data_IF_951710561073
#
_entry.id   IF_951710561073
#
_cell.length_a   1.000
_cell.length_b   1.000
_cell.length_c   1.000
_cell.angle_alpha   90.00
_cell.angle_beta   90.00
_cell.angle_gamma   90.00
#
_symmetry.space_group_name_H-M   'P 1'
#
loop_
_entity.id
_entity.type
_entity.pdbx_description
1 polymer ?
#
# COMPACT_ATOMS: atom_id res chain seq x y z
N UNK A 1 1.32 39.23 -10.30
CA UNK A 1 0.10 38.87 -9.59
C UNK A 1 0.03 37.31 -8.70
N UNK A 2 0.94 37.28 -7.60
CA UNK A 2 1.22 35.83 -7.78
C UNK A 2 0.14 34.97 -6.96
N UNK A 3 -0.05 33.69 -6.83
CA UNK A 3 -0.80 33.02 -6.53
C UNK A 3 -0.70 32.66 -5.34
N UNK A 4 -1.58 33.34 -4.61
CA UNK A 4 -1.79 32.79 -2.97
C UNK A 4 -1.41 31.42 -2.53
N UNK A 5 -0.61 31.23 -1.44
CA UNK A 5 -0.54 29.58 -0.94
C UNK A 5 -1.67 29.69 -0.06
N UNK A 6 -2.09 28.23 -0.36
CA UNK A 6 -3.37 28.16 0.20
C UNK A 6 -2.77 27.63 1.43
N UNK A 7 -3.25 27.86 3.10
CA UNK A 7 -2.67 27.43 3.91
C UNK A 7 -3.09 26.21 4.79
N UNK A 8 -2.11 25.41 4.69
CA UNK A 8 -2.06 24.17 5.25
C UNK A 8 -2.67 24.21 6.70
N UNK A 9 -4.12 23.41 7.02
CA UNK A 9 -4.97 23.61 7.77
C UNK A 9 -4.27 22.41 9.09
N UNK A 10 -4.22 23.06 10.49
CA UNK A 10 -3.59 21.80 11.06
C UNK A 10 -4.37 20.69 11.19
N UNK A 11 -4.00 19.57 11.27
CA UNK A 11 -4.38 18.03 11.57
C UNK A 11 -5.02 18.10 12.35
N UNK A 12 -6.15 17.91 13.33
CA UNK A 12 -6.57 17.17 14.54
C UNK A 12 -6.04 16.10 14.65
N UNK A 13 -5.62 15.41 15.79
CA UNK A 13 -5.18 14.37 16.72
C UNK A 13 -6.30 13.69 16.25
N UNK A 14 -7.46 13.41 16.08
CA UNK A 14 -8.87 12.64 15.63
C UNK A 14 -9.18 12.84 14.28
N UNK A 15 -8.38 13.33 13.64
CA UNK A 15 -9.06 12.70 11.95
C UNK A 15 -9.04 11.56 11.44
N UNK A 16 -10.20 10.81 11.95
CA UNK A 16 -10.73 9.18 11.28
C UNK A 16 -11.49 9.59 10.31
N UNK A 17 -10.93 10.37 9.51
CA UNK A 17 -11.75 10.24 7.71
C UNK A 17 -10.47 9.79 6.67
N UNK A 18 -11.04 8.82 5.90
CA UNK A 18 -10.27 8.23 4.49
C UNK A 18 -9.88 9.47 3.59
N UNK A 19 -10.40 10.23 3.72
CA UNK A 19 -10.50 11.36 3.07
C UNK A 19 -9.04 12.03 3.24
N UNK A 20 -7.95 12.42 4.31
CA UNK A 20 -6.79 12.97 4.37
C UNK A 20 -5.77 12.18 4.24
N UNK A 21 -5.99 10.58 4.20
CA UNK A 21 -4.72 9.26 3.57
C UNK A 21 -4.18 9.35 2.28
N UNK A 22 -5.64 10.16 1.13
CA UNK A 22 -4.50 9.73 0.25
C UNK A 22 -4.87 10.86 -0.92
N UNK A 23 -4.21 11.56 -0.56
CA UNK A 23 -3.62 13.45 -0.93
C UNK A 23 -3.34 13.03 -2.63
N UNK A 24 -4.25 13.60 -3.58
CA UNK A 24 -4.06 13.46 -4.87
C UNK A 24 -4.34 12.34 -6.03
N UNK A 25 -4.97 10.90 -5.01
CA UNK A 25 -5.79 10.17 -5.67
C UNK A 25 -6.75 9.99 -5.72
N UNK A 26 -7.71 10.14 -6.53
CA UNK A 26 -9.04 9.76 -7.03
C UNK A 26 -9.09 8.46 -6.89
N UNK A 27 -10.32 8.30 -5.58
CA UNK A 27 -10.23 6.50 -5.53
C UNK A 27 -11.41 6.56 -6.60
N UNK A 28 -11.42 5.16 -7.37
CA UNK A 28 -12.63 4.85 -7.84
C UNK A 28 -13.92 4.39 -6.66
N UNK A 29 -14.86 4.69 -7.19
CA UNK A 29 -15.86 4.46 -6.23
C UNK A 29 -17.05 3.37 -6.69
N UNK A 30 -17.44 2.43 -6.24
CA UNK A 30 -18.22 1.31 -6.36
C UNK A 30 -19.30 1.42 -5.78
N UNK A 31 -20.49 1.43 -5.94
CA UNK A 31 -21.47 0.88 -4.23
C UNK A 31 -21.45 2.24 -2.95
N UNK A 32 -20.51 2.98 -2.97
CA UNK A 32 -20.33 3.82 -2.05
C UNK A 32 -18.85 3.54 -1.81
N UNK A 33 -18.37 1.95 -1.63
CA UNK A 33 -16.91 1.43 -1.37
C UNK A 33 -15.78 2.12 -2.51
N UNK A 34 -14.68 2.62 -1.38
CA UNK A 34 -13.31 3.22 -2.38
C UNK A 34 -12.32 2.15 -2.26
N UNK A 35 -12.07 1.92 -3.82
CA UNK A 35 -10.65 1.39 -4.46
C UNK A 35 -9.86 2.19 -5.00
N UNK A 36 -8.78 1.44 -5.14
CA UNK A 36 -7.20 2.10 -5.69
C UNK A 36 -6.64 1.49 -6.00
N UNK A 37 -5.99 1.59 -7.37
CA UNK A 37 -4.87 1.47 -7.90
C UNK A 37 -3.78 1.43 -7.39
N UNK A 38 -3.11 -0.04 -7.05
CA UNK A 38 -1.90 -0.15 -6.26
C UNK A 38 -1.05 -1.12 -6.83
N UNK A 39 0.19 -0.81 -6.37
CA UNK A 39 1.27 -2.44 -7.37
C UNK A 39 1.84 -3.11 -5.80
N UNK A 40 2.30 -4.39 -6.48
CA UNK A 40 2.66 -5.43 -5.87
C UNK A 40 3.96 -5.91 -6.63
N UNK A 41 5.69 -5.74 -5.82
CA UNK A 41 6.39 -6.03 -6.88
C UNK A 41 6.88 -7.57 -6.08
N UNK A 42 6.91 -8.79 -6.82
CA UNK A 42 7.17 -9.92 -6.74
C UNK A 42 7.91 -10.53 -7.99
N UNK A 43 8.29 -12.04 -7.26
CA UNK A 43 9.22 -12.38 -8.73
C UNK A 43 8.10 -12.78 -9.89
N UNK A 44 8.62 -13.03 -11.26
CA UNK A 44 7.31 -13.30 -12.24
C UNK A 44 6.52 -14.50 -11.98
N UNK A 45 7.42 -15.88 -11.46
CA UNK A 45 6.55 -17.18 -10.95
C UNK A 45 5.58 -16.78 -9.94
N UNK A 46 5.87 -15.69 -8.76
CA UNK A 46 4.65 -15.79 -7.76
C UNK A 46 3.88 -15.16 -8.13
N UNK A 47 4.08 -13.96 -8.93
CA UNK A 47 3.34 -13.36 -9.78
C UNK A 47 2.41 -14.03 -10.43
N UNK A 48 2.45 -15.14 -11.38
CA UNK A 48 1.39 -15.57 -11.93
C UNK A 48 0.63 -16.56 -11.05
N UNK A 49 1.72 -17.15 -9.92
CA UNK A 49 0.62 -17.89 -9.00
C UNK A 49 -0.37 -16.98 -8.19
N UNK A 50 0.19 -16.02 -7.38
CA UNK A 50 -1.02 -15.04 -7.55
C UNK A 50 -2.15 -14.77 -7.93
N UNK A 51 -1.91 -14.43 -9.74
CA UNK A 51 -3.02 -14.49 -10.37
C UNK A 51 -3.97 -15.20 -10.25
N UNK A 52 -3.44 -16.89 -10.31
CA UNK A 52 -4.41 -17.78 -10.20
C UNK A 52 -4.52 -18.03 -8.93
N UNK A 53 -4.10 -18.09 -7.87
CA UNK A 53 -4.95 -18.45 -6.57
C UNK A 53 -4.96 -17.48 -5.67
N UNK A 54 -4.94 -16.14 -5.92
CA UNK A 54 -4.83 -15.08 -5.12
C UNK A 54 -3.30 -14.76 -4.38
N UNK A 55 -3.88 -13.58 -3.52
CA UNK A 55 -2.69 -13.76 -2.23
C UNK A 55 -2.72 -14.13 -1.24
N UNK A 56 -1.88 -15.04 -1.01
CA UNK A 56 -1.57 -15.45 0.46
C UNK A 56 -1.22 -14.11 1.70
N UNK A 57 -1.37 -13.82 2.72
CA UNK A 57 -0.66 -12.56 3.15
C UNK A 57 0.45 -13.18 4.27
N UNK A 58 1.43 -12.53 4.22
CA UNK A 58 2.64 -12.69 5.14
C UNK A 58 2.23 -12.45 6.63
N UNK A 59 2.77 -13.34 7.44
CA UNK A 59 2.49 -13.13 8.34
C UNK A 59 3.27 -11.88 9.55
N UNK A 60 4.07 -11.76 9.47
CA UNK A 60 4.69 -10.79 9.67
C UNK A 60 5.35 -9.62 8.96
N UNK A 61 5.99 -7.99 9.48
CA UNK A 61 6.38 -7.02 8.63
C UNK A 61 6.37 -6.08 9.56
N UNK A 62 6.62 -4.72 8.94
CA UNK A 62 6.56 -3.48 9.70
C UNK A 62 5.64 -2.72 9.99
N UNK A 63 4.53 -3.56 9.85
CA UNK A 63 2.83 -3.17 9.58
C UNK A 63 2.42 -4.52 10.44
N UNK A 64 2.92 -5.53 11.01
CA UNK A 64 2.66 -7.00 11.01
C UNK A 64 1.84 -7.58 9.59
N UNK A 65 0.70 -8.80 9.94
CA UNK A 65 0.15 -9.48 8.84
C UNK A 65 -0.64 -8.73 7.84
N UNK A 66 0.00 -9.40 6.48
CA UNK A 66 -1.05 -8.84 5.45
C UNK A 66 -0.35 -9.05 4.39
N UNK A 67 -1.07 -8.37 3.24
CA UNK A 67 -0.20 -8.49 2.05
C UNK A 67 0.08 -6.60 1.41
N UNK A 68 1.11 -6.26 1.80
CA UNK A 68 2.00 -5.21 1.33
C UNK A 68 1.72 -4.89 0.06
N UNK A 69 1.45 -3.38 -0.05
CA UNK A 69 1.08 -3.11 -1.55
C UNK A 69 1.81 -1.30 -1.68
N UNK A 70 1.54 -0.81 -2.58
CA UNK A 70 2.47 0.68 -2.75
C UNK A 70 1.77 1.33 -3.70
N UNK A 71 1.79 2.56 -3.78
CA UNK A 71 0.63 3.68 -4.76
C UNK A 71 2.20 3.79 -6.16
N UNK A 72 3.23 3.60 -5.71
CA UNK A 72 4.12 3.44 -6.39
C UNK A 72 4.72 2.45 -7.01
N UNK A 73 4.56 2.18 -8.56
CA UNK A 73 4.44 1.06 -9.91
C UNK A 73 6.21 1.46 -9.32
N UNK A 74 7.28 2.74 -9.28
CA UNK A 74 8.91 2.54 -8.97
C UNK A 74 8.72 1.81 -8.25
N UNK A 75 8.21 2.06 -6.94
CA UNK A 75 8.73 1.30 -5.53
C UNK A 75 8.37 -0.06 -5.70
N UNK A 76 7.46 -0.88 -6.13
CA UNK A 76 6.91 -2.08 -6.77
C UNK A 76 8.17 -2.56 -7.43
N UNK A 77 8.34 -1.93 -8.70
CA UNK A 77 9.06 -2.15 -9.26
C UNK A 77 10.71 -3.26 -8.99
N UNK A 78 10.90 -2.18 -7.49
CA UNK A 78 12.59 -2.66 -6.80
C UNK A 78 12.31 -3.91 -5.84
N UNK A 79 11.12 -4.41 -5.83
CA UNK A 79 10.70 -5.84 -4.64
C UNK A 79 10.72 -7.11 -5.88
N UNK A 80 11.09 -7.82 -5.21
CA UNK A 80 12.26 -8.35 -4.07
C UNK A 80 13.65 -7.17 -4.74
N UNK A 81 14.13 -7.23 -3.62
CA UNK A 81 15.97 -6.06 -3.75
C UNK A 81 16.50 -7.58 -3.89
N UNK A 82 16.27 -8.87 -3.85
CA UNK A 82 17.30 -9.75 -4.02
C UNK A 82 16.40 -11.14 -4.68
N UNK A 83 16.65 -10.84 -5.61
CA UNK A 83 16.05 -11.88 -6.47
C UNK A 83 16.37 -13.24 -6.82
N UNK A 84 17.72 -12.94 -6.17
CA UNK A 84 19.19 -14.75 -6.71
C UNK A 84 18.66 -14.75 -8.11
N UNK A 85 18.50 -14.08 -9.16
CA UNK A 85 18.88 -14.06 -10.80
C UNK A 85 17.03 -14.20 -11.17
N UNK A 86 16.28 -14.89 -10.54
CA UNK A 86 14.67 -14.53 -10.59
C UNK A 86 14.08 -13.61 -11.60
N UNK A 87 13.63 -13.73 -12.76
CA UNK A 87 12.84 -12.22 -13.19
C UNK A 87 11.81 -11.61 -12.15
N UNK A 88 11.75 -10.35 -12.42
CA UNK A 88 10.90 -9.66 -11.82
C UNK A 88 9.97 -9.62 -12.70
N UNK A 89 8.42 -9.30 -11.68
CA UNK A 89 7.22 -8.53 -11.93
C UNK A 89 6.77 -7.56 -10.92
N UNK A 90 6.00 -6.78 -11.61
CA UNK A 90 5.20 -5.90 -10.92
C UNK A 90 3.34 -6.56 -11.18
N UNK A 91 2.48 -6.46 -10.15
CA UNK A 91 0.91 -7.06 -9.98
C UNK A 91 0.23 -5.67 -9.93
N UNK A 92 -0.33 -5.39 -11.01
CA UNK A 92 -1.29 -4.12 -11.14
C UNK A 92 -2.46 -4.42 -10.28
N UNK A 93 -3.12 -3.72 -9.41
CA UNK A 93 -3.88 -3.99 -8.37
C UNK A 93 -5.51 -3.22 -8.15
N UNK A 94 -6.51 -3.74 -8.12
CA UNK A 94 -7.82 -2.89 -7.15
C UNK A 94 -8.24 -3.24 -5.75
N UNK A 95 -7.95 -2.21 -4.59
CA UNK A 95 -7.38 -2.28 -3.28
C UNK A 95 -8.39 -1.77 -2.69
N UNK A 96 -9.33 -2.64 -2.47
CA UNK A 96 -10.52 -1.93 -1.49
C UNK A 96 -10.33 -1.90 0.34
N UNK A 97 -9.37 -0.71 0.26
CA UNK A 97 -8.72 -0.06 1.38
C UNK A 97 -9.70 -0.29 2.55
N UNK A 98 -11.61 -0.13 2.55
CA UNK A 98 -11.92 0.20 3.67
C UNK A 98 -11.24 0.78 4.66
N UNK A 99 -11.22 0.56 6.30
CA UNK A 99 -10.86 1.64 7.41
C UNK A 99 -9.62 1.42 7.91
N UNK A 100 -9.00 2.77 7.53
CA UNK A 100 -7.51 2.98 7.44
C UNK A 100 -7.05 3.08 8.48
N UNK A 101 -6.05 2.34 9.28
CA UNK A 101 -5.18 3.03 9.94
C UNK A 101 -4.03 3.92 8.99
N UNK A 102 -3.33 5.23 9.91
CA UNK A 102 -2.30 5.78 9.88
C UNK A 102 -1.27 5.01 10.85
N UNK A 103 0.04 5.24 10.47
CA UNK A 103 1.12 4.68 11.01
C UNK A 103 2.24 5.70 11.01
N UNK A 104 2.79 6.22 11.55
CA UNK A 104 3.32 7.42 10.88
C UNK A 104 4.98 7.61 11.95
N UNK A 105 5.02 6.70 12.70
CA UNK A 105 6.35 6.78 13.54
C UNK A 105 6.44 5.12 14.34
N UNK A 106 7.62 5.13 13.84
CA UNK A 106 8.27 3.44 14.44
C UNK A 106 7.72 3.42 15.74
N UNK A 107 7.53 2.49 16.28
CA UNK A 107 7.36 1.93 17.61
C UNK A 107 5.53 1.75 18.16
N UNK A 108 4.59 2.73 16.91
CA UNK A 108 3.15 2.96 17.25
C UNK A 108 2.76 1.73 17.86
N UNK A 109 1.44 1.91 18.71
CA UNK A 109 1.10 1.15 19.85
C UNK A 109 0.16 0.17 18.75
N UNK A 110 -0.33 0.58 17.79
CA UNK A 110 -1.12 -0.22 17.05
C UNK A 110 -0.51 -0.78 15.21
N UNK A 111 1.05 -0.72 15.49
CA UNK A 111 1.97 -0.86 14.16
C UNK A 111 1.85 -2.51 13.50
N UNK A 112 1.44 -3.24 14.40
CA UNK A 112 1.49 -4.77 14.21
C UNK A 112 0.07 -5.10 14.58
N UNK A 113 -0.57 -3.95 15.12
CA UNK A 113 -1.76 -4.70 15.72
C UNK A 113 -3.26 -3.96 15.07
N UNK A 114 -3.45 -2.88 14.69
CA UNK A 114 -4.48 -2.31 14.30
C UNK A 114 -5.68 -3.19 13.77
N UNK A 115 -5.22 -4.55 12.54
CA UNK A 115 -6.04 -5.27 12.43
C UNK A 115 -7.09 -5.72 13.95
N UNK A 116 -6.62 -5.80 14.82
CA UNK A 116 -7.41 -6.46 16.04
C UNK A 116 -8.25 -5.37 16.39
N UNK A 117 -8.24 -4.48 15.75
CA UNK A 117 -8.91 -3.05 16.07
C UNK A 117 -9.97 -2.78 15.23
N UNK A 118 -10.43 -3.80 13.93
CA UNK A 118 -11.32 -3.61 13.38
C UNK A 118 -10.81 -2.33 11.37
N UNK A 119 -9.06 -2.41 11.51
CA UNK A 119 -8.87 -1.80 10.58
C UNK A 119 -8.72 -2.87 9.43
N UNK A 120 -8.94 -2.27 8.46
CA UNK A 120 -8.81 -3.46 7.16
C UNK A 120 -7.32 -3.07 6.47
N UNK A 121 -6.67 -1.99 6.74
CA UNK A 121 -5.47 -1.46 5.99
C UNK A 121 -4.51 -0.50 7.34
N UNK A 122 -3.42 -0.67 6.94
CA UNK A 122 -2.22 0.09 7.94
C UNK A 122 -1.93 0.91 6.81
N UNK A 123 -1.22 1.95 6.83
CA UNK A 123 -0.60 2.93 5.61
C UNK A 123 0.18 3.88 6.57
N UNK A 124 1.59 3.91 5.99
CA UNK A 124 3.09 4.08 6.10
C UNK A 124 2.29 6.26 5.31
N UNK A 125 2.30 6.88 5.81
CA UNK A 125 2.55 8.41 5.06
C UNK A 125 3.82 8.43 4.57
N UNK A 126 3.82 9.18 3.42
CA UNK A 126 5.82 9.70 2.60
C UNK A 126 5.86 9.93 3.79
N UNK A 127 7.22 10.05 3.86
CA UNK A 127 8.43 11.30 4.76
C UNK A 127 7.83 11.07 5.96
N UNK A 128 7.65 10.29 6.73
CA UNK A 128 7.00 9.96 7.90
C UNK A 128 8.47 9.61 8.98
N UNK A 129 8.98 9.24 8.42
CA UNK A 129 10.17 8.45 9.08
C UNK A 129 10.06 6.78 9.38
N UNK A 130 8.99 6.66 9.02
CA UNK A 130 8.86 5.09 8.95
C UNK A 130 10.15 3.89 8.39
N UNK A 131 10.28 4.53 7.25
CA UNK A 131 10.79 3.99 6.16
C UNK A 131 12.07 4.93 5.67
N UNK A 132 13.10 4.12 5.31
CA UNK A 132 14.52 4.75 5.07
C UNK A 132 14.22 5.43 3.09
N UNK A 133 13.35 4.71 2.94
CA UNK A 133 13.10 5.52 1.05
C UNK A 133 12.29 6.20 1.28
N UNK A 134 11.63 6.79 2.26
CA UNK A 134 10.15 7.94 2.56
C UNK A 134 8.71 7.34 1.84
N UNK A 135 9.16 6.73 1.10
CA UNK A 135 7.80 6.56 0.11
C UNK A 135 6.90 5.55 0.77
N UNK A 136 5.77 6.10 0.73
CA UNK A 136 4.40 5.51 1.83
C UNK A 136 4.67 4.18 1.21
N UNK A 137 3.97 3.31 2.11
CA UNK A 137 3.19 1.71 2.09
C UNK A 137 1.96 1.16 2.71
N UNK A 138 1.40 0.09 2.53
CA UNK A 138 0.12 -0.34 2.85
C UNK A 138 -0.05 -1.19 3.19
N UNK A 139 -0.78 -2.25 4.13
CA UNK A 139 -0.77 -3.39 4.26
C UNK A 139 -1.98 -3.85 4.67
N UNK A 140 -2.63 -4.90 3.66
CA UNK A 140 -3.75 -5.08 3.70
C UNK A 140 -4.44 -6.47 4.44
N UNK A 141 -5.15 -6.47 5.68
CA UNK A 141 -5.23 -7.72 6.30
C UNK A 141 -5.95 -8.87 5.54
N UNK A 142 -6.65 -8.68 5.20
CA UNK A 142 -7.80 -9.40 4.08
C UNK A 142 -7.48 -9.48 2.68
N UNK A 143 -6.67 -10.71 1.84
CA UNK A 143 -6.69 -10.51 0.76
C UNK A 143 -7.28 -10.85 -0.23
N UNK A 144 -9.13 -10.87 0.30
CA UNK A 144 -10.00 -10.84 -0.54
C UNK A 144 -10.74 -9.27 -1.01
N UNK A 145 -10.03 -8.43 -0.44
CA UNK A 145 -9.87 -6.57 -0.90
C UNK A 145 -9.46 -6.17 -1.92
N UNK A 146 -8.57 -7.26 -2.48
CA UNK A 146 -7.74 -7.38 -3.95
C UNK A 146 -7.65 -7.65 -4.66
N UNK A 147 -7.81 -7.41 -5.91
CA UNK A 147 -7.87 -8.06 -7.53
C UNK A 147 -6.74 -7.82 -8.21
N UNK A 148 -6.32 -8.38 -8.77
CA UNK A 148 -5.10 -8.57 -9.92
C UNK A 148 -5.76 -8.18 -10.87
N UNK A 149 -5.31 -7.29 -11.42
CA UNK A 149 -5.94 -6.76 -12.83
C UNK A 149 -4.99 -6.93 -13.82
N UNK A 150 -3.66 -7.48 -13.38
CA UNK A 150 -2.50 -7.32 -14.38
C UNK A 150 -0.95 -7.61 -13.82
N UNK A 151 -0.44 -8.82 -14.30
CA UNK A 151 0.71 -9.12 -14.00
C UNK A 151 1.99 -8.39 -15.32
N UNK A 152 2.69 -7.38 -15.00
CA UNK A 152 3.74 -6.87 -15.85
C UNK A 152 5.18 -7.72 -15.42
N UNK A 153 5.64 -8.15 -16.53
CA UNK A 153 6.93 -8.23 -16.32
C UNK A 153 7.94 -7.20 -15.59
N UNK A 154 8.86 -7.07 -15.20
CA UNK A 154 9.58 -5.78 -14.89
C UNK A 154 11.20 -6.63 -15.48
N UNK A 155 11.28 -5.84 -16.78
CA UNK A 155 12.25 -6.14 -17.65
C UNK A 155 13.81 -4.91 -17.34
N UNK A 156 13.36 -3.93 -16.36
CA UNK A 156 14.28 -3.23 -16.07
C UNK A 156 15.47 -3.44 -15.27
N UNK A 157 16.57 -3.42 -15.71
CA UNK A 157 17.85 -4.22 -15.19
C UNK A 157 18.38 -2.87 -13.80
N UNK A 158 18.27 -2.50 -12.58
CA UNK A 158 18.48 -1.65 -12.13
C UNK A 158 19.96 -2.14 -11.42
#
# INVERSE_FOLDING_TARGET
>A
MFPTAVPMMPCCPCCMYTECFFVNMQPMRHNGRKSYIMYHGTTLQNALRIMNEGFSPSYDGMLGPGVYVTRSFEKASHYPVRSNGERLAVLKLVVRVGKVKRIDYQGHPLQKTWFRFGYDTAWVPPNCGMVNSGLEENCVYDPRRITVLEVIPNNRFW
#
